data_IF_104060028260
#
_entry.id   IF_104060028260
#
_cell.length_a   1.000
_cell.length_b   1.000
_cell.length_c   1.000
_cell.angle_alpha   90.00
_cell.angle_beta   90.00
_cell.angle_gamma   90.00
#
_symmetry.space_group_name_H-M   'P 1'
#
loop_
_entity.id
_entity.type
_entity.pdbx_description
1 polymer ?
#
# COMPACT_ATOMS: atom_id res chain seq x y z
N UNK A 1 22.84 -8.11 4.33
CA UNK A 1 22.18 -7.39 2.82
C UNK A 1 20.73 -7.32 3.89
N UNK A 2 20.17 -8.10 4.31
CA UNK A 2 18.71 -7.92 5.02
C UNK A 2 18.94 -6.61 5.90
N UNK A 3 20.22 -6.41 6.63
CA UNK A 3 19.75 -5.46 7.97
C UNK A 3 19.54 -3.78 7.20
N UNK A 4 20.49 -3.54 6.31
CA UNK A 4 20.78 -2.42 5.24
C UNK A 4 19.31 -2.32 5.07
N UNK A 5 17.98 -3.14 4.19
CA UNK A 5 17.43 -2.85 3.45
C UNK A 5 16.19 -2.31 4.93
N UNK A 6 16.39 -3.02 5.45
CA UNK A 6 15.30 -2.72 6.60
C UNK A 6 15.44 -1.61 7.19
N UNK A 7 16.89 -0.84 7.70
CA UNK A 7 17.19 0.56 8.22
C UNK A 7 16.67 1.19 6.98
N UNK A 8 17.07 1.21 5.45
CA UNK A 8 16.29 1.94 4.53
C UNK A 8 15.13 2.14 4.19
N UNK A 9 14.54 1.22 4.56
CA UNK A 9 12.52 1.47 4.59
C UNK A 9 12.39 1.94 5.41
N UNK A 10 12.65 1.53 6.82
CA UNK A 10 12.67 2.53 8.10
C UNK A 10 12.36 4.07 7.51
N UNK A 11 13.79 4.69 7.00
CA UNK A 11 14.17 5.78 6.89
C UNK A 11 12.72 6.64 5.39
N UNK A 12 12.58 5.91 4.79
CA UNK A 12 11.60 5.66 3.67
C UNK A 12 10.22 6.21 4.05
N UNK A 13 9.75 4.91 5.42
CA UNK A 13 8.62 4.76 6.13
C UNK A 13 8.45 6.18 7.20
N UNK A 14 9.00 6.62 7.68
CA UNK A 14 9.36 8.26 8.24
C UNK A 14 9.35 9.23 7.51
N UNK A 15 9.99 8.98 5.82
CA UNK A 15 9.56 10.49 5.02
C UNK A 15 8.09 10.10 4.62
N UNK A 16 7.95 9.29 3.93
CA UNK A 16 6.25 9.27 4.03
C UNK A 16 5.29 9.50 4.84
N UNK A 17 5.37 8.92 5.77
CA UNK A 17 4.34 9.50 6.95
C UNK A 17 4.76 10.91 7.36
N UNK A 18 5.74 11.74 6.85
CA UNK A 18 5.77 12.85 7.49
C UNK A 18 5.08 14.08 6.49
N UNK A 19 5.22 13.54 5.50
CA UNK A 19 4.10 14.66 4.61
C UNK A 19 4.31 14.56 3.18
N UNK A 20 3.16 15.02 2.24
CA UNK A 20 2.48 15.00 1.04
C UNK A 20 3.38 14.98 0.24
N UNK A 21 4.38 16.12 0.00
CA UNK A 21 5.79 16.09 -1.14
C UNK A 21 6.66 14.93 -1.14
N UNK A 22 7.28 14.51 0.04
CA UNK A 22 7.66 13.43 0.12
C UNK A 22 6.63 12.35 -0.62
N UNK A 23 5.80 11.82 -0.06
CA UNK A 23 4.92 10.65 -0.99
C UNK A 23 4.94 10.86 -2.59
N UNK A 24 5.21 11.98 -3.06
CA UNK A 24 5.11 12.68 -4.44
C UNK A 24 6.03 12.08 -5.04
N UNK A 25 7.47 12.82 -4.55
CA UNK A 25 8.87 12.38 -4.69
C UNK A 25 8.68 10.87 -4.94
N UNK A 26 8.96 10.49 -3.62
CA UNK A 26 8.95 8.98 -4.17
C UNK A 26 7.96 8.34 -5.48
N UNK A 27 6.85 8.45 -5.51
CA UNK A 27 6.13 7.85 -6.09
C UNK A 27 6.36 8.61 -7.82
N UNK A 28 6.86 9.72 -7.85
CA UNK A 28 7.23 10.17 -9.25
C UNK A 28 8.00 9.42 -9.69
N UNK A 29 9.41 9.25 -8.38
CA UNK A 29 10.76 8.05 -8.81
C UNK A 29 10.64 6.58 -9.01
N UNK A 30 9.03 6.53 -8.95
CA UNK A 30 8.91 4.82 -9.20
C UNK A 30 8.91 4.10 -8.40
N UNK A 31 9.00 4.72 -6.56
CA UNK A 31 9.01 4.11 -5.55
C UNK A 31 7.75 3.04 -5.09
N UNK A 32 6.53 3.25 -5.78
CA UNK A 32 5.31 2.29 -5.98
C UNK A 32 5.69 1.08 -6.18
N UNK A 33 6.60 1.08 -7.88
CA UNK A 33 6.64 -0.45 -8.66
C UNK A 33 8.19 -1.21 -7.87
N UNK A 34 8.98 -0.62 -7.04
CA UNK A 34 10.11 -0.87 -5.99
C UNK A 34 9.32 -2.00 -5.05
N UNK A 35 8.18 -0.68 -4.34
CA UNK A 35 7.53 -1.44 -2.99
C UNK A 35 6.61 -2.69 -3.94
N UNK A 36 5.96 -2.62 -4.60
CA UNK A 36 5.10 -3.80 -5.17
C UNK A 36 5.92 -4.79 -5.66
N UNK A 37 6.90 -4.94 -5.99
CA UNK A 37 7.73 -5.59 -6.37
C UNK A 37 8.56 -6.48 -5.07
N UNK A 38 8.23 -5.80 -4.48
CA UNK A 38 9.16 -5.90 -2.88
C UNK A 38 8.19 -7.07 -2.18
N UNK A 39 6.81 -6.67 -2.26
CA UNK A 39 6.05 -7.23 -1.61
C UNK A 39 5.65 -8.28 -2.27
N UNK A 40 5.78 -8.52 -4.01
CA UNK A 40 5.75 -9.76 -4.15
C UNK A 40 6.82 -10.82 -3.61
N UNK A 41 8.13 -10.11 -3.73
CA UNK A 41 9.73 -11.19 -3.78
C UNK A 41 9.15 -11.70 -1.75
N UNK A 42 9.36 -13.19 -1.81
CA UNK A 42 9.30 -13.32 -0.41
C UNK A 42 10.12 -12.65 0.91
N UNK A 43 9.83 -11.62 1.41
CA UNK A 43 10.11 -10.74 2.40
C UNK A 43 9.98 -10.94 4.17
N UNK A 44 10.87 -10.82 4.90
CA UNK A 44 10.97 -10.69 6.27
C UNK A 44 9.37 -10.18 6.44
N UNK A 45 8.82 -10.66 7.59
CA UNK A 45 7.50 -9.92 8.32
C UNK A 45 7.49 -8.60 8.59
N UNK A 46 9.09 -8.02 9.09
CA UNK A 46 8.94 -6.36 9.77
C UNK A 46 9.33 -6.08 8.43
N UNK A 47 10.04 -6.34 7.29
CA UNK A 47 10.17 -5.65 6.05
C UNK A 47 8.70 -5.54 5.39
N UNK A 48 8.00 -6.73 5.36
CA UNK A 48 7.03 -6.70 4.62
C UNK A 48 5.90 -5.52 5.39
N UNK A 49 5.96 -5.15 6.62
CA UNK A 49 4.95 -4.52 7.40
C UNK A 49 5.47 -2.86 7.03
N UNK A 50 6.67 -2.66 7.12
CA UNK A 50 6.70 -0.97 6.45
C UNK A 50 6.56 -0.84 5.04
N UNK A 51 6.78 -1.75 3.93
CA UNK A 51 6.32 -1.68 2.44
C UNK A 51 4.83 -1.66 2.27
N UNK A 52 3.67 -2.34 3.49
CA UNK A 52 2.18 -2.28 3.45
C UNK A 52 1.89 -0.44 3.53
N UNK A 53 2.67 0.04 5.13
CA UNK A 53 2.68 1.02 5.40
C UNK A 53 2.92 2.38 4.18
N UNK A 54 4.42 1.90 3.80
CA UNK A 54 4.42 2.94 2.88
C UNK A 54 3.45 2.77 1.56
N UNK A 55 3.23 1.59 1.26
CA UNK A 55 2.06 1.48 0.01
C UNK A 55 0.72 1.89 -0.04
N UNK A 56 0.35 1.87 1.36
CA UNK A 56 -0.83 2.64 1.92
C UNK A 56 -1.06 4.31 1.81
N UNK A 57 0.45 4.59 1.69
CA UNK A 57 0.48 5.96 2.52
C UNK A 57 0.59 6.90 0.67
N UNK A 58 1.04 5.54 -0.02
CA UNK A 58 1.26 6.30 -1.34
C UNK A 58 0.35 5.63 -2.68
N UNK A 59 -0.83 4.99 -2.10
CA UNK A 59 -1.81 5.11 -2.54
C UNK A 59 -2.90 5.74 -2.91
N UNK A 60 -2.95 6.72 -1.48
CA UNK A 60 -3.90 7.78 -1.73
C UNK A 60 -3.10 8.88 -2.81
N UNK A 61 -2.20 8.53 -3.70
CA UNK A 61 -1.71 9.72 -4.57
C UNK A 61 -2.25 8.81 -5.87
N UNK A 62 -3.20 9.66 -6.60
CA UNK A 62 -3.69 9.17 -7.95
C UNK A 62 -2.45 8.60 -9.39
N UNK A 63 -1.22 9.01 -9.01
CA UNK A 63 -0.76 9.09 -9.64
C UNK A 63 -0.02 7.50 -10.33
N UNK A 64 -0.13 6.72 -8.59
CA UNK A 64 0.31 5.75 -8.37
C UNK A 64 -0.79 4.27 -8.67
N UNK A 65 -2.32 4.86 -8.76
CA UNK A 65 -3.26 3.57 -9.42
C UNK A 65 -2.99 2.80 -10.44
N UNK A 66 -2.93 3.59 -11.58
CA UNK A 66 -2.85 2.85 -12.18
C UNK A 66 -1.32 1.67 -13.04
N UNK A 67 -0.33 2.28 -12.11
CA UNK A 67 0.64 1.29 -11.67
C UNK A 67 0.35 0.10 -10.59
N UNK A 68 -0.29 0.66 -9.54
CA UNK A 68 -1.12 -0.64 -8.58
C UNK A 68 -1.93 -1.53 -9.20
N UNK A 69 -2.78 -1.01 -10.39
CA UNK A 69 -3.63 -2.17 -11.13
C UNK A 69 -2.66 -2.65 -11.71
N UNK A 70 -1.88 -2.16 -12.32
CA UNK A 70 -1.20 -3.15 -13.32
C UNK A 70 -0.44 -3.90 -12.94
N UNK A 71 0.40 -3.93 -11.82
CA UNK A 71 1.46 -4.50 -10.75
C UNK A 71 0.37 -5.85 -9.79
N UNK A 72 -0.27 -5.33 -9.79
CA UNK A 72 -1.48 -6.54 -8.99
C UNK A 72 -1.25 -6.03 -7.49
N UNK A 73 -0.80 -4.80 -7.39
CA UNK A 73 -0.69 -4.05 -6.26
C UNK A 73 -1.89 -3.86 -5.20
N UNK A 74 -2.93 -3.71 -5.70
CA UNK A 74 -4.34 -3.98 -4.92
C UNK A 74 -4.90 -4.63 -3.84
N UNK A 75 -4.20 -5.95 -4.09
CA UNK A 75 -4.17 -7.15 -3.25
C UNK A 75 -3.37 -6.95 -1.50
N UNK A 76 -2.16 -6.15 -2.07
CA UNK A 76 -1.64 -5.70 -0.81
C UNK A 76 -2.48 -4.96 0.02
N UNK A 77 -3.24 -3.55 -0.89
CA UNK A 77 -3.13 -2.87 0.23
C UNK A 77 -5.13 -3.52 0.77
N UNK A 78 -6.01 -4.79 0.26
CA UNK A 78 -6.79 -5.64 0.69
C UNK A 78 -6.24 -6.53 1.97
N UNK A 79 -4.88 -6.68 1.47
CA UNK A 79 -4.23 -7.63 2.50
C UNK A 79 -3.86 -6.29 3.99
N UNK A 80 -3.93 -5.44 3.93
CA UNK A 80 -3.17 -4.29 5.08
C UNK A 80 -4.66 -4.15 5.27
N UNK A 81 -5.49 -3.52 4.47
CA UNK A 81 -7.08 -3.19 5.21
C UNK A 81 -7.81 -4.37 6.04
N UNK A 82 -7.40 -5.66 5.78
CA UNK A 82 -7.84 -7.26 6.45
C UNK A 82 -7.08 -7.32 7.80
N UNK A 83 -5.41 -7.05 7.82
CA UNK A 83 -4.92 -7.49 8.83
C UNK A 83 -4.34 -6.75 9.77
N UNK A 84 -3.93 -5.12 8.85
CA UNK A 84 -3.52 -4.07 9.71
C UNK A 84 -2.10 -3.73 10.23
N UNK A 85 -1.35 -5.06 10.46
CA UNK A 85 -0.21 -5.80 11.10
C UNK A 85 -0.37 -4.42 12.55
N UNK A 86 -1.67 -4.37 12.86
CA UNK A 86 -1.55 -3.66 14.35
C UNK A 86 -2.02 -1.94 14.62
N UNK A 87 -1.65 -1.23 13.36
CA UNK A 87 -0.98 -0.24 13.08
C UNK A 87 -2.80 0.77 12.27
N UNK A 88 -3.26 1.28 13.08
CA UNK A 88 -4.78 2.13 12.54
C UNK A 88 -4.94 3.21 11.13
N UNK A 89 -3.77 3.31 11.62
CA UNK A 89 -3.41 4.55 10.51
C UNK A 89 -3.27 3.87 8.73
N UNK A 90 -2.44 2.58 9.21
CA UNK A 90 -2.23 2.15 7.43
C UNK A 90 -3.37 1.65 6.89
N UNK A 91 -3.92 0.77 8.16
CA UNK A 91 -5.25 0.15 7.97
C UNK A 91 -6.69 1.03 7.16
N UNK A 92 -6.54 2.09 8.05
CA UNK A 92 -7.31 3.27 7.02
C UNK A 92 -6.94 4.15 6.15
N UNK A 93 -5.73 4.48 5.59
CA UNK A 93 -5.08 4.53 4.56
C UNK A 93 -5.34 3.54 3.31
N UNK A 94 -5.51 2.11 3.37
CA UNK A 94 -5.67 1.68 2.67
C UNK A 94 -7.10 1.33 2.18
N UNK A 95 -7.98 1.24 3.31
CA UNK A 95 -9.45 1.45 3.37
C UNK A 95 -10.05 2.72 2.31
N UNK A 96 -9.70 3.57 2.78
CA UNK A 96 -9.63 5.02 1.73
C UNK A 96 -9.08 4.60 0.32
N UNK A 97 -8.15 4.40 0.21
CA UNK A 97 -7.30 4.26 -1.18
C UNK A 97 -8.29 2.74 -1.71
N UNK A 98 -8.83 2.12 -1.52
CA UNK A 98 -9.97 0.90 -1.58
C UNK A 98 -11.23 1.50 -2.21
N UNK A 99 -11.69 2.66 -1.25
CA UNK A 99 -12.27 2.86 -1.94
C UNK A 99 -12.61 3.98 -2.63
N UNK A 100 -11.43 4.82 -3.45
CA UNK A 100 -10.97 5.64 -4.11
C UNK A 100 -11.03 4.96 -5.44
N UNK A 101 -9.82 3.25 -5.42
CA UNK A 101 -9.66 3.11 -6.51
C UNK A 101 -10.69 1.77 -7.23
N UNK A 102 -11.83 1.80 -6.18
CA UNK A 102 -13.64 0.90 -6.31
C UNK A 102 -14.29 2.03 -7.50
N UNK A 103 -13.58 3.25 -7.62
CA UNK A 103 -14.69 3.98 -8.75
C UNK A 103 -14.23 3.07 -9.93
N UNK A 104 -12.78 2.88 -10.12
CA UNK A 104 -12.83 2.09 -11.80
C UNK A 104 -13.54 0.59 -12.10
N UNK A 105 -14.25 0.59 -12.93
CA UNK A 105 -14.62 -0.65 -13.19
C UNK A 105 -13.60 -1.97 -13.15
N UNK A 106 -12.66 -1.46 -13.37
CA UNK A 106 -11.38 -3.29 -13.42
C UNK A 106 -10.89 -3.33 -11.94
N UNK A 107 -10.65 -2.01 -10.96
CA UNK A 107 -10.16 -2.74 -9.76
C UNK A 107 -11.44 -2.90 -8.56
N UNK A 108 -12.29 -2.19 -9.14
CA UNK A 108 -14.07 -3.02 -8.71
C UNK A 108 -13.94 -4.23 -8.45
N UNK A 109 -14.12 -4.47 -9.60
CA UNK A 109 -13.90 -6.12 -9.65
C UNK A 109 -12.76 -6.99 -8.88
N UNK A 110 -11.31 -6.44 -9.01
CA UNK A 110 -10.25 -6.69 -8.47
C UNK A 110 -10.57 -7.04 -6.78
N UNK A 111 -11.31 -5.51 -6.07
CA UNK A 111 -11.52 -5.36 -5.09
C UNK A 111 -13.04 -6.41 -4.29
N UNK A 112 -13.67 -6.87 -5.23
CA UNK A 112 -14.88 -7.79 -4.91
C UNK A 112 -14.04 -9.11 -4.88
N UNK A 113 -13.44 -9.70 -5.80
CA UNK A 113 -12.76 -11.25 -6.04
C UNK A 113 -11.84 -11.03 -4.27
N UNK A 114 -11.16 -9.85 -3.86
CA UNK A 114 -10.15 -9.93 -2.76
C UNK A 114 -11.26 -9.61 -1.43
N UNK A 115 -12.25 -10.08 -1.27
CA UNK A 115 -13.26 -9.40 -0.50
C UNK A 115 -13.19 -8.13 0.25
N UNK A 116 -12.81 -7.31 -0.31
CA UNK A 116 -12.60 -5.81 0.33
C UNK A 116 -14.01 -5.24 0.49
N UNK A 117 -14.94 -6.07 0.37
CA UNK A 117 -16.73 -5.04 0.77
C UNK A 117 -16.71 -5.65 2.21
N UNK A 118 -16.00 -6.96 3.08
CA UNK A 118 -16.38 -7.58 3.92
C UNK A 118 -15.43 -6.75 5.19
N UNK A 119 -14.00 -6.64 4.59
CA UNK A 119 -12.75 -5.66 5.10
C UNK A 119 -13.39 -4.21 5.55
N UNK A 120 -14.46 -3.48 4.86
CA UNK A 120 -14.43 -1.93 4.39
C UNK A 120 -16.11 -2.19 5.78
N UNK A 121 -16.91 -3.36 6.14
CA UNK A 121 -17.56 -3.46 6.89
C UNK A 121 -16.93 -3.59 8.19
N UNK A 122 -16.28 -3.65 8.29
CA UNK A 122 -15.57 -4.23 9.58
C UNK A 122 -15.12 -2.71 9.87
N UNK A 123 -15.03 -1.65 9.30
CA UNK A 123 -14.74 -0.33 9.72
C UNK A 123 -15.53 0.27 9.63
N UNK A 124 -16.93 0.66 9.57
CA UNK A 124 -18.07 1.14 9.46
C UNK A 124 -18.52 0.53 11.11
#
# INVERSE_FOLDING_TARGET
MMLVVRDCLKCIWCLVNLCNENRVVIATNGGSEIVVNMLNSSVDGVVRRYLLEILSALSLLRVVWRELISLGGVRFLAEEASCGHGHMLSRERACQAIGLLGVTRRAHRMLVDLGAIDVLMEML
#
